data_IF_636851257940
#
_entry.id   IF_636851257940
#
_cell.length_a   1.000
_cell.length_b   1.000
_cell.length_c   1.000
_cell.angle_alpha   90.00
_cell.angle_beta   90.00
_cell.angle_gamma   90.00
#
_symmetry.space_group_name_H-M   'P 1'
#
loop_
_entity.id
_entity.type
_entity.pdbx_description
1 polymer ?
#
# COMPACT_ATOMS: atom_id res chain seq x y z
N UNK A 1 9.97 1.60 21.60
CA UNK A 1 10.93 0.87 21.13
C UNK A 1 11.06 1.75 20.14
N UNK A 2 12.35 1.73 19.51
CA UNK A 2 13.06 3.24 18.74
C UNK A 2 12.84 2.84 17.75
N UNK A 3 11.98 3.16 16.51
CA UNK A 3 12.17 2.84 14.89
C UNK A 3 13.50 3.60 15.05
N UNK A 4 14.34 3.28 14.33
CA UNK A 4 15.35 3.33 13.81
C UNK A 4 15.05 4.32 12.50
N UNK A 5 15.96 5.37 12.25
CA UNK A 5 14.94 6.56 10.97
C UNK A 5 15.96 6.07 9.95
N UNK A 6 16.09 5.20 9.26
CA UNK A 6 16.80 5.08 7.71
C UNK A 6 16.57 6.93 7.29
N UNK A 7 17.66 7.09 6.67
CA UNK A 7 17.69 8.37 6.27
C UNK A 7 16.57 8.12 4.49
N UNK A 8 15.44 7.53 4.39
CA UNK A 8 14.97 6.96 3.46
C UNK A 8 14.35 8.55 1.99
N UNK A 9 15.48 9.01 1.87
CA UNK A 9 15.76 10.08 1.05
C UNK A 9 15.85 9.30 -0.27
N UNK A 10 14.87 9.32 -0.99
CA UNK A 10 15.19 9.07 -2.76
C UNK A 10 15.98 10.20 -3.91
N UNK A 11 16.97 10.23 -4.64
CA UNK A 11 17.16 11.27 -5.29
C UNK A 11 17.18 10.87 -6.26
N UNK A 12 16.76 11.70 -6.79
CA UNK A 12 16.93 11.99 -8.65
C UNK A 12 17.85 13.27 -8.74
N UNK A 13 18.18 13.05 -10.34
CA UNK A 13 19.14 14.45 -10.60
C UNK A 13 18.19 15.97 -10.05
N UNK A 14 17.30 16.08 -10.05
CA UNK A 14 16.10 17.06 -9.96
C UNK A 14 15.17 17.56 -8.51
N UNK A 15 15.34 16.48 -8.19
CA UNK A 15 14.30 15.85 -7.09
C UNK A 15 14.84 14.69 -5.42
N UNK A 16 14.23 15.09 -4.49
CA UNK A 16 14.70 14.52 -3.28
C UNK A 16 13.04 14.33 -2.60
N UNK A 17 12.93 12.87 -2.51
CA UNK A 17 11.27 12.64 -1.71
C UNK A 17 11.56 11.41 -1.20
N UNK A 18 10.75 11.74 -0.52
CA UNK A 18 10.47 10.39 0.33
C UNK A 18 8.95 10.41 0.91
N UNK A 19 7.97 9.70 0.20
CA UNK A 19 6.56 9.80 0.01
C UNK A 19 6.10 8.88 0.66
N UNK A 20 5.79 8.81 1.43
CA UNK A 20 5.49 7.60 2.84
C UNK A 20 4.01 7.87 2.84
N UNK A 21 2.46 6.94 2.60
CA UNK A 21 1.06 7.16 2.74
C UNK A 21 1.28 6.02 3.44
N UNK A 22 0.69 6.42 4.34
CA UNK A 22 -0.53 5.16 5.41
C UNK A 22 -1.87 5.27 5.02
N UNK A 23 -2.23 4.46 4.28
CA UNK A 23 -3.54 4.15 3.16
C UNK A 23 -3.96 2.78 4.27
N UNK A 24 -5.76 3.16 4.49
CA UNK A 24 -6.57 2.32 5.07
C UNK A 24 -8.08 2.16 3.82
N UNK A 25 -8.45 0.70 3.80
CA UNK A 25 -9.35 0.92 3.52
C UNK A 25 -9.95 -0.48 3.93
N UNK A 26 -11.82 -0.33 4.16
CA UNK A 26 -12.44 -1.26 4.17
C UNK A 26 -12.94 -1.71 3.39
N UNK A 27 -13.79 -2.81 3.16
CA UNK A 27 -14.52 -3.52 2.06
C UNK A 27 -16.48 -3.06 2.37
N UNK A 28 -16.65 -2.84 1.25
CA UNK A 28 -18.11 -2.57 1.23
C UNK A 28 -18.82 -3.14 2.30
N UNK A 29 -19.54 -2.17 3.39
CA UNK A 29 -20.39 -2.45 4.63
C UNK A 29 -19.57 -2.98 5.55
N UNK A 30 -17.95 -3.15 5.58
CA UNK A 30 -17.28 -3.81 6.41
C UNK A 30 -17.43 -5.32 6.60
N UNK A 31 -17.44 -6.25 5.75
CA UNK A 31 -17.88 -7.16 5.69
C UNK A 31 -16.74 -8.16 5.44
N UNK A 32 -16.82 -9.26 6.78
CA UNK A 32 -15.98 -10.24 7.21
C UNK A 32 -15.42 -10.90 5.73
N UNK A 33 -15.23 -9.99 4.48
CA UNK A 33 -14.74 -10.78 3.67
C UNK A 33 -13.52 -11.33 3.41
N UNK A 34 -12.50 -10.53 4.13
CA UNK A 34 -10.87 -11.09 4.32
C UNK A 34 -10.43 -12.03 5.17
N UNK A 35 -11.70 -12.94 5.65
CA UNK A 35 -11.39 -14.14 6.27
C UNK A 35 -10.72 -15.38 5.83
N UNK A 36 -9.59 -16.03 6.72
CA UNK A 36 -8.76 -17.27 6.53
C UNK A 36 -8.01 -17.05 5.08
N UNK A 37 -8.74 -18.26 4.33
CA UNK A 37 -7.92 -18.42 2.76
C UNK A 37 -7.87 -16.99 1.65
N UNK A 38 -8.97 -16.34 2.12
CA UNK A 38 -9.06 -14.84 1.39
C UNK A 38 -8.09 -13.68 1.52
N UNK A 39 -7.54 -14.06 2.83
CA UNK A 39 -6.34 -13.25 3.33
C UNK A 39 -5.26 -13.25 2.48
N UNK A 40 -4.68 -14.47 2.45
CA UNK A 40 -3.55 -14.99 1.52
C UNK A 40 -3.79 -14.41 0.25
N UNK A 41 -4.42 -14.75 -0.39
CA UNK A 41 -5.11 -14.50 -1.53
C UNK A 41 -5.18 -12.78 -2.06
N UNK A 42 -6.03 -12.41 -0.86
CA UNK A 42 -5.81 -10.66 -0.79
C UNK A 42 -4.64 -10.21 -0.77
N UNK A 43 -3.84 -10.40 -0.04
CA UNK A 43 -2.13 -10.06 0.13
C UNK A 43 -1.39 -10.09 -0.99
N UNK A 44 -1.52 -11.28 -1.80
CA UNK A 44 -0.27 -11.91 -2.72
C UNK A 44 -1.18 -11.24 -3.79
N UNK A 45 -2.09 -10.89 -4.02
CA UNK A 45 -2.84 -9.93 -5.47
C UNK A 45 -2.34 -8.47 -5.38
N UNK A 46 -2.34 -7.79 -3.69
CA UNK A 46 -2.19 -6.59 -3.39
C UNK A 46 -0.52 -6.20 -3.43
N UNK A 47 0.48 -7.34 -3.31
CA UNK A 47 1.62 -6.84 -3.37
C UNK A 47 2.32 -7.18 -4.84
N UNK A 48 1.62 -7.91 -5.70
CA UNK A 48 1.58 -8.12 -7.17
C UNK A 48 0.85 -7.12 -7.90
N UNK A 49 0.10 -6.11 -7.34
CA UNK A 49 -0.60 -5.06 -8.04
C UNK A 49 0.25 -3.77 -8.07
N UNK A 50 1.27 -3.67 -6.21
CA UNK A 50 1.80 -2.77 -6.27
C UNK A 50 3.33 -2.83 -7.06
N UNK A 51 3.81 -3.82 -7.20
CA UNK A 51 4.88 -4.15 -8.30
C UNK A 51 4.65 -3.63 -9.58
N UNK A 52 3.83 -4.05 -10.38
CA UNK A 52 3.38 -3.65 -11.36
C UNK A 52 3.38 -1.99 -11.41
N UNK A 53 3.12 -1.22 -10.66
CA UNK A 53 3.10 0.32 -10.39
C UNK A 53 4.64 0.77 -9.85
N UNK A 54 5.11 -0.37 -9.45
CA UNK A 54 6.78 -0.04 -9.09
C UNK A 54 6.56 0.90 -7.83
N UNK A 55 5.85 0.92 -6.69
CA UNK A 55 5.65 1.11 -5.38
C UNK A 55 5.45 0.22 -4.51
N UNK A 56 6.61 0.66 -3.29
CA UNK A 56 7.48 -0.10 -2.62
C UNK A 56 6.30 -0.18 -1.60
N UNK A 57 6.26 -1.15 -0.75
CA UNK A 57 5.39 -1.94 0.27
C UNK A 57 6.57 -2.07 1.68
N UNK A 58 5.76 -0.95 2.51
CA UNK A 58 7.17 -0.63 4.18
C UNK A 58 6.26 -1.86 4.46
N UNK A 59 4.62 -1.57 5.15
CA UNK A 59 3.79 -2.57 5.95
C UNK A 59 3.04 -3.00 5.27
N UNK A 60 2.20 -4.04 5.30
CA UNK A 60 1.22 -4.64 4.76
C UNK A 60 0.17 -5.37 5.59
N UNK A 61 -0.82 -5.22 6.07
CA UNK A 61 -1.62 -6.23 7.21
C UNK A 61 -3.02 -6.12 6.96
N UNK A 62 -3.52 -7.70 6.30
CA UNK A 62 -5.02 -7.19 5.92
C UNK A 62 -5.47 -7.67 7.25
N UNK A 63 -7.06 -6.97 8.21
CA UNK A 63 -7.69 -7.23 9.49
C UNK A 63 -8.88 -7.63 8.88
N UNK A 64 -9.50 -8.34 9.76
CA UNK A 64 -10.98 -8.77 9.31
C UNK A 64 -11.83 -8.07 8.54
N UNK A 65 -11.81 -6.49 8.92
CA UNK A 65 -12.92 -5.41 8.35
C UNK A 65 -12.29 -4.50 7.80
N UNK A 66 -10.89 -4.36 7.24
CA UNK A 66 -9.89 -3.11 6.79
C UNK A 66 -8.64 -3.70 6.53
N UNK A 67 -8.17 -3.25 5.75
CA UNK A 67 -6.80 -3.40 5.36
C UNK A 67 -5.84 -1.98 5.27
N UNK A 68 -4.77 -2.04 6.37
CA UNK A 68 -3.84 -1.19 6.70
C UNK A 68 -2.24 -1.44 5.60
N UNK A 69 -1.82 -0.73 4.59
CA UNK A 69 -0.60 -0.18 4.20
C UNK A 69 0.17 0.92 4.90
N UNK A 70 1.73 1.08 5.03
CA UNK A 70 2.26 1.41 4.37
C UNK A 70 2.99 1.78 3.37
N UNK A 71 2.75 2.38 2.20
CA UNK A 71 3.80 2.60 1.18
C UNK A 71 4.36 3.74 0.67
N UNK A 72 5.29 3.58 -0.33
CA UNK A 72 6.12 4.72 -0.68
C UNK A 72 5.57 4.83 -2.24
N UNK A 73 5.54 5.84 -2.58
CA UNK A 73 4.51 6.04 -3.90
C UNK A 73 5.45 7.09 -4.43
N UNK A 74 5.45 6.81 -5.68
CA UNK A 74 6.54 8.45 -6.41
C UNK A 74 5.60 9.56 -6.93
N UNK A 75 5.93 10.50 -7.01
CA UNK A 75 5.28 11.53 -6.88
C UNK A 75 4.95 11.65 -7.96
N UNK A 76 5.02 11.12 -9.16
CA UNK A 76 4.80 10.72 -10.40
C UNK A 76 3.20 10.63 -10.66
N UNK A 77 3.11 9.72 -9.45
CA UNK A 77 1.78 9.10 -9.55
C UNK A 77 0.76 10.03 -7.90
N UNK A 78 -0.48 10.44 -8.73
CA UNK A 78 -1.57 10.56 -7.57
C UNK A 78 -1.64 9.38 -6.69
N UNK A 79 -1.76 9.75 -5.11
CA UNK A 79 -2.55 8.76 -3.87
C UNK A 79 -3.83 8.53 -4.82
N UNK A 80 -4.62 9.15 -5.12
CA UNK A 80 -6.05 8.50 -5.58
C UNK A 80 -5.82 8.21 -6.75
N UNK A 81 -5.20 8.14 -7.96
CA UNK A 81 -5.05 7.30 -8.87
C UNK A 81 -4.37 6.13 -8.66
N UNK A 82 -3.47 5.77 -7.86
CA UNK A 82 -2.95 4.88 -6.93
C UNK A 82 -4.26 3.79 -6.48
N UNK A 83 -4.98 4.72 -5.46
CA UNK A 83 -6.13 3.74 -4.80
C UNK A 83 -6.85 3.56 -5.42
N UNK A 84 -7.82 4.23 -6.57
CA UNK A 84 -8.42 3.81 -8.06
C UNK A 84 -7.93 2.74 -8.26
N UNK A 85 -6.68 2.52 -8.94
CA UNK A 85 -6.25 1.11 -9.30
C UNK A 85 -6.61 0.04 -8.55
N UNK A 86 -5.64 -0.07 -7.34
CA UNK A 86 -5.77 -0.86 -5.92
C UNK A 86 -6.90 -1.83 -5.82
N UNK A 87 -7.88 -0.48 -5.66
CA UNK A 87 -8.98 -0.81 -5.26
C UNK A 87 -10.52 -1.51 -6.11
N UNK A 88 -9.87 -1.18 -7.88
CA UNK A 88 -10.35 -1.83 -8.83
C UNK A 88 -9.90 -2.92 -9.58
N UNK A 89 -8.65 -3.23 -9.32
CA UNK A 89 -7.72 -4.45 -9.93
C UNK A 89 -8.29 -5.60 -8.91
N UNK A 90 -8.26 -5.24 -7.23
CA UNK A 90 -8.25 -5.92 -5.88
C UNK A 90 -9.66 -6.80 -5.97
#
# INVERSE_FOLDING_TARGET
MNKQYSDDLHSLSHTKRSCKYHIVFAPKYRRRAFYEARRVEVEAILRQLCEWKGVNIIEAEVCIDHVHMLVEILPKYSVSGFMGFLKGKS
#
